data_IF_159565612601
#
_entry.id   IF_159565612601
#
_cell.length_a   1.000
_cell.length_b   1.000
_cell.length_c   1.000
_cell.angle_alpha   90.00
_cell.angle_beta   90.00
_cell.angle_gamma   90.00
#
_symmetry.space_group_name_H-M   'P 1'
#
loop_
_entity.id
_entity.type
_entity.pdbx_description
1 polymer ?
#
# COMPACT_ATOMS: atom_id res chain seq x y z
N UNK A 1 9.52 -5.68 33.84
CA UNK A 1 8.47 -5.18 33.68
C UNK A 1 8.38 -4.23 33.15
N UNK A 2 8.22 -3.58 33.08
CA UNK A 2 8.10 -1.86 32.32
C UNK A 2 8.54 -1.39 31.31
N UNK A 3 9.76 -2.02 30.74
CA UNK A 3 10.00 -1.92 29.54
C UNK A 3 9.27 -2.06 28.33
N UNK A 4 8.54 -2.90 28.53
CA UNK A 4 7.77 -3.28 27.51
C UNK A 4 6.63 -1.65 26.78
N UNK A 5 6.51 -0.77 28.06
CA UNK A 5 6.37 0.54 28.15
C UNK A 5 6.59 1.22 26.74
N UNK A 6 8.16 1.14 26.46
CA UNK A 6 8.02 1.92 25.10
C UNK A 6 7.27 1.12 24.02
N UNK A 7 7.15 0.38 23.98
CA UNK A 7 6.76 -0.10 22.66
C UNK A 7 5.19 0.19 22.56
N UNK A 8 4.78 0.82 23.65
CA UNK A 8 3.19 0.45 23.72
C UNK A 8 2.93 2.30 22.82
N UNK A 9 4.07 2.83 23.14
CA UNK A 9 4.21 4.38 22.55
C UNK A 9 4.06 4.12 20.78
N UNK A 10 4.86 3.92 20.49
CA UNK A 10 4.53 3.13 18.85
C UNK A 10 3.37 2.75 18.41
N UNK A 11 2.78 2.15 19.72
CA UNK A 11 1.65 1.55 18.63
C UNK A 11 0.68 2.25 18.83
N UNK A 12 0.71 3.63 19.23
CA UNK A 12 0.14 4.62 20.04
C UNK A 12 -0.40 4.69 17.76
N UNK A 13 0.70 5.26 17.35
CA UNK A 13 -0.09 5.00 15.68
C UNK A 13 -0.86 3.80 15.70
N UNK A 14 -1.86 4.02 15.43
CA UNK A 14 -3.00 3.04 15.29
C UNK A 14 -2.89 2.04 13.90
N UNK A 15 -2.59 1.16 14.74
CA UNK A 15 -2.51 -0.26 13.45
C UNK A 15 -3.33 -0.04 12.04
N UNK A 16 -2.93 -0.59 10.99
CA UNK A 16 -3.40 0.03 9.57
C UNK A 16 -4.47 -1.23 9.82
N UNK A 17 -5.76 -1.00 9.67
CA UNK A 17 -6.81 -2.03 9.65
C UNK A 17 -6.92 -2.91 8.39
N UNK A 18 -6.94 -4.49 8.73
CA UNK A 18 -7.14 -5.61 7.76
C UNK A 18 -8.43 -5.24 7.33
N UNK A 19 -8.52 -5.43 5.67
CA UNK A 19 -9.72 -5.51 5.22
C UNK A 19 -9.89 -7.35 4.23
N UNK A 20 -11.29 -7.21 3.59
CA UNK A 20 -11.38 -8.37 3.14
C UNK A 20 -11.72 -8.27 1.90
N UNK A 21 -11.24 -8.83 0.96
CA UNK A 21 -12.31 -8.71 -0.90
C UNK A 21 -13.18 -8.93 -0.72
N UNK A 22 -13.89 -8.16 -1.33
CA UNK A 22 -15.73 -8.79 -1.06
C UNK A 22 -15.56 -9.13 -3.02
N UNK A 23 -14.82 -8.24 -3.56
CA UNK A 23 -15.35 -8.88 -4.89
C UNK A 23 -14.30 -8.12 -5.81
N UNK A 24 -14.01 -8.91 -7.02
CA UNK A 24 -12.86 -8.54 -8.17
C UNK A 24 -13.76 -8.16 -9.28
N UNK A 25 -13.13 -6.96 -9.82
CA UNK A 25 -13.83 -6.63 -11.50
C UNK A 25 -13.12 -6.16 -11.93
N UNK A 26 -11.69 -6.72 -13.09
CA UNK A 26 -10.69 -6.11 -13.56
C UNK A 26 -9.97 -5.41 -12.47
N UNK A 27 -9.38 -4.28 -12.58
CA UNK A 27 -8.58 -3.59 -11.68
C UNK A 27 -9.44 -2.86 -10.49
N UNK A 28 -10.54 -2.98 -10.79
CA UNK A 28 -11.35 -2.80 -9.80
C UNK A 28 -11.62 -3.76 -8.38
N UNK A 29 -11.68 -3.46 -7.25
CA UNK A 29 -11.40 -4.28 -6.03
C UNK A 29 -12.42 -3.94 -5.13
N UNK A 30 -13.21 -4.00 -4.96
CA UNK A 30 -14.25 -4.03 -3.32
C UNK A 30 -13.70 -4.85 -2.32
N UNK A 31 -13.40 -4.01 -1.32
CA UNK A 31 -12.99 -4.65 0.15
C UNK A 31 -13.54 -3.95 1.13
N UNK A 32 -14.03 -4.89 2.32
CA UNK A 32 -14.34 -4.67 3.01
C UNK A 32 -13.93 -4.93 4.75
N UNK A 33 -13.38 -3.20 5.16
CA UNK A 33 -13.23 -3.17 6.59
C UNK A 33 -13.90 -3.02 7.46
N UNK A 34 -13.01 -3.21 9.28
CA UNK A 34 -14.15 -2.95 9.87
C UNK A 34 -14.45 -1.56 10.21
N UNK A 35 -15.63 -1.32 10.70
CA UNK A 35 -16.31 -0.42 10.78
C UNK A 35 -15.44 1.32 11.09
N UNK A 36 -14.52 0.87 12.32
CA UNK A 36 -13.78 1.92 12.93
C UNK A 36 -12.17 2.02 12.58
N UNK A 37 -11.91 1.11 10.88
CA UNK A 37 -10.96 1.37 10.05
C UNK A 37 -11.02 0.98 8.99
N UNK A 38 -11.95 2.06 8.39
CA UNK A 38 -12.07 2.38 7.00
C UNK A 38 -11.08 3.08 6.69
N UNK A 39 -10.12 2.91 5.53
CA UNK A 39 -9.41 3.61 4.93
C UNK A 39 -10.09 4.89 3.86
N UNK A 40 -8.98 5.95 3.97
CA UNK A 40 -8.91 7.25 3.53
C UNK A 40 -8.85 7.41 2.33
N UNK A 41 -9.46 7.70 1.48
CA UNK A 41 -9.33 8.31 -0.05
C UNK A 41 -7.68 8.30 -0.61
N UNK A 42 -7.14 7.52 -1.48
CA UNK A 42 -6.06 7.95 -1.92
C UNK A 42 -5.19 7.25 -0.94
N UNK A 43 -5.73 6.27 -0.15
CA UNK A 43 -4.91 5.33 0.84
C UNK A 43 -4.34 4.22 0.00
N UNK A 44 -3.01 4.10 0.19
CA UNK A 44 -2.48 2.61 -0.45
C UNK A 44 -2.56 0.97 0.22
N UNK A 45 -3.76 0.38 -0.47
CA UNK A 45 -3.84 -0.65 0.25
C UNK A 45 -2.56 -1.98 -0.55
N UNK A 46 -2.21 -2.73 0.54
CA UNK A 46 -1.52 -3.91 0.17
C UNK A 46 -2.13 -4.82 0.48
N UNK A 47 -2.01 -6.65 -0.71
CA UNK A 47 -2.31 -7.45 -0.71
C UNK A 47 -1.21 -8.35 -1.14
N UNK A 48 -0.95 -9.42 -1.25
CA UNK A 48 -0.51 -10.47 -1.70
C UNK A 48 -1.14 -11.44 -3.11
N UNK A 49 -0.33 -11.73 -3.93
CA UNK A 49 -1.15 -12.39 -5.33
C UNK A 49 -0.09 -13.67 -5.10
N UNK A 50 -0.44 -14.74 -5.16
CA UNK A 50 0.11 -16.08 -5.33
C UNK A 50 -0.22 -16.32 -6.45
N UNK A 51 1.06 -16.54 -6.97
CA UNK A 51 0.58 -17.27 -8.54
C UNK A 51 2.57 -18.36 -9.00
N UNK A 52 1.54 -19.11 -8.72
CA UNK A 52 2.17 -20.72 -8.35
C UNK A 52 3.02 -20.86 -7.37
N UNK A 53 4.27 -20.82 -7.74
CA UNK A 53 5.49 -20.76 -6.36
C UNK A 53 5.53 -19.19 -5.90
N UNK A 54 5.36 -18.10 -6.54
CA UNK A 54 5.83 -17.14 -6.40
C UNK A 54 4.88 -15.70 -5.98
N UNK A 55 5.05 -15.55 -4.70
CA UNK A 55 4.09 -14.35 -3.94
C UNK A 55 4.58 -13.07 -4.22
N UNK A 56 3.85 -11.68 -4.44
CA UNK A 56 4.00 -10.62 -5.31
C UNK A 56 3.18 -9.76 -4.54
N UNK A 57 3.63 -8.44 -4.04
CA UNK A 57 2.93 -7.66 -3.42
C UNK A 57 2.16 -6.83 -4.53
N UNK A 58 0.96 -6.39 -4.54
CA UNK A 58 -0.13 -5.94 -5.38
C UNK A 58 -0.24 -5.12 -4.03
N UNK A 59 -0.33 -3.59 -4.63
CA UNK A 59 -1.03 -2.15 -3.83
C UNK A 59 -1.68 -2.00 -4.61
N UNK A 60 -3.09 -1.01 -3.84
CA UNK A 60 -4.51 -0.59 -4.66
C UNK A 60 -4.62 0.58 -4.34
N UNK A 61 -5.23 1.43 -4.88
CA UNK A 61 -5.42 2.97 -4.14
C UNK A 61 -6.80 3.16 -4.28
N UNK A 62 -7.32 3.59 -2.90
CA UNK A 62 -8.83 3.49 -2.35
C UNK A 62 -9.28 5.04 -3.63
N UNK A 63 -10.19 4.69 -4.30
CA UNK A 63 -10.74 5.89 -4.92
C UNK A 63 -12.24 6.10 -3.88
N UNK A 64 -13.15 5.62 -3.63
CA UNK A 64 -14.40 5.79 -3.18
C UNK A 64 -14.28 4.74 -2.35
N UNK A 65 -15.27 5.54 -0.93
CA UNK A 65 -16.27 4.65 -0.48
C UNK A 65 -17.54 4.58 -0.77
N UNK A 66 -18.11 2.94 -0.62
CA UNK A 66 -19.10 2.89 -0.67
C UNK A 66 -20.56 2.70 -0.18
N UNK A 67 -19.93 2.62 1.13
CA UNK A 67 -20.66 2.77 2.34
C UNK A 67 -21.04 1.52 2.80
N UNK A 68 -21.67 1.23 3.92
CA UNK A 68 -21.53 -0.31 4.68
C UNK A 68 -20.22 -0.78 4.97
N UNK A 69 -19.11 -0.19 5.20
CA UNK A 69 -18.01 -0.47 5.40
C UNK A 69 -17.01 -1.06 3.97
N UNK A 70 -17.56 -0.91 3.08
CA UNK A 70 -16.82 -1.22 1.54
C UNK A 70 -16.24 0.12 1.10
N UNK A 71 -14.89 -0.22 0.41
CA UNK A 71 -14.11 0.95 -0.14
C UNK A 71 -14.33 0.05 -1.38
N UNK A 72 -13.80 1.07 -2.64
CA UNK A 72 -13.73 0.57 -3.88
C UNK A 72 -12.27 1.00 -4.42
N UNK A 73 -11.21 0.10 -4.68
CA UNK A 73 -10.06 0.38 -4.61
C UNK A 73 -9.66 -0.09 -6.14
N UNK A 74 -8.48 0.74 -6.67
CA UNK A 74 -8.03 0.07 -8.43
C UNK A 74 -6.47 -0.14 -7.89
N UNK A 75 -6.31 -1.51 -8.44
CA UNK A 75 -5.32 -2.40 -8.61
C UNK A 75 -4.08 -1.51 -9.51
N UNK A 76 -2.95 -1.17 -9.13
CA UNK A 76 -1.68 -0.85 -9.91
C UNK A 76 -1.43 -2.26 -10.59
N UNK A 77 -1.73 -3.13 -10.57
CA UNK A 77 -1.01 -4.67 -11.57
C UNK A 77 -2.39 -5.27 -11.79
N UNK A 78 -2.14 -6.44 -12.46
CA UNK A 78 -3.10 -7.28 -13.00
C UNK A 78 -3.80 -7.89 -11.47
N UNK A 79 -4.97 -8.27 -11.60
CA UNK A 79 -5.54 -8.65 -10.34
C UNK A 79 -6.09 -10.41 -10.45
N UNK A 80 -5.43 -10.71 -11.47
CA UNK A 80 -5.10 -12.36 -11.25
C UNK A 80 -4.57 -13.23 -10.09
N UNK A 81 -5.26 -13.86 -9.68
CA UNK A 81 -4.84 -14.33 -8.50
C UNK A 81 -5.38 -14.20 -7.27
N UNK A 82 -5.86 -12.68 -7.10
CA UNK A 82 -6.89 -12.60 -5.97
C UNK A 82 -8.68 -13.18 -5.60
N UNK A 83 -8.41 -13.13 -4.23
CA UNK A 83 -9.43 -14.40 -4.13
C UNK A 83 -10.36 -13.84 -3.35
N UNK A 84 -11.89 -13.71 -3.23
CA UNK A 84 -12.91 -13.18 -2.50
C UNK A 84 -12.69 -13.76 -0.84
N UNK A 85 -12.43 -12.87 0.05
CA UNK A 85 -11.77 -13.38 1.48
C UNK A 85 -10.30 -12.90 1.80
N UNK A 86 -9.45 -12.56 0.34
CA UNK A 86 -8.35 -12.72 0.91
C UNK A 86 -8.08 -10.92 1.83
N UNK A 87 -7.20 -11.24 2.61
CA UNK A 87 -7.05 -9.79 3.69
C UNK A 87 -6.24 -9.01 2.42
N UNK A 88 -6.90 -7.80 2.94
CA UNK A 88 -5.90 -6.27 2.27
C UNK A 88 -5.56 -5.51 3.42
N UNK A 89 -4.18 -5.29 3.70
CA UNK A 89 -3.91 -4.32 4.65
C UNK A 89 -3.79 -2.77 3.80
N UNK A 90 -4.32 -1.70 5.17
CA UNK A 90 -4.36 -0.24 4.95
C UNK A 90 -3.16 -0.08 5.49
N UNK A 91 -2.08 1.33 4.38
CA UNK A 91 -0.99 1.11 4.65
C UNK A 91 -1.18 2.69 5.28
N UNK A 92 -2.02 2.95 5.67
CA UNK A 92 -2.44 4.13 6.61
C UNK A 92 -2.04 5.73 5.79
N UNK A 93 -1.36 5.46 4.52
CA UNK A 93 -0.71 7.09 4.15
C UNK A 93 -1.20 6.58 2.63
N UNK A 94 -1.23 7.63 1.39
CA UNK A 94 -1.54 7.60 0.12
C UNK A 94 0.20 6.67 -0.51
N UNK A 95 0.06 6.72 -1.77
CA UNK A 95 0.89 5.97 -2.62
C UNK A 95 2.61 7.30 -2.37
N UNK A 96 3.78 6.76 -2.46
CA UNK A 96 4.59 8.06 -2.52
C UNK A 96 5.82 7.85 -3.19
N UNK A 97 6.59 8.89 -3.54
CA UNK A 97 7.68 8.40 -4.38
C UNK A 97 8.93 8.93 -3.81
N UNK A 98 9.94 8.75 -3.91
CA UNK A 98 10.91 9.29 -3.61
C UNK A 98 11.31 10.73 -4.59
N UNK A 99 12.16 11.74 -3.79
CA UNK A 99 12.25 13.12 -4.48
C UNK A 99 13.26 13.10 -3.99
N UNK A 100 13.77 14.17 -4.51
CA UNK A 100 15.39 15.03 -4.41
C UNK A 100 16.39 14.30 -5.06
N UNK A 101 17.87 14.70 -4.87
CA UNK A 101 19.08 14.19 -5.80
C UNK A 101 19.31 12.74 -5.64
N UNK A 102 18.84 12.25 -4.61
CA UNK A 102 18.79 10.62 -4.87
C UNK A 102 18.11 10.06 -5.53
N UNK A 103 17.40 10.52 -6.65
CA UNK A 103 16.35 9.72 -7.17
C UNK A 103 17.32 10.16 -8.55
N UNK A 104 18.42 10.53 -8.85
CA UNK A 104 18.89 10.60 -9.94
C UNK A 104 19.86 9.05 -10.53
N UNK A 105 19.74 9.01 -11.39
CA UNK A 105 20.36 7.28 -12.14
C UNK A 105 19.56 6.41 -11.64
N UNK A 106 18.31 6.32 -11.19
CA UNK A 106 17.96 5.44 -10.65
C UNK A 106 16.85 5.41 -11.81
N UNK A 107 15.75 4.26 -11.76
CA UNK A 107 14.30 3.54 -12.34
C UNK A 107 13.77 3.46 -11.33
N UNK A 108 12.32 3.98 -11.37
CA UNK A 108 11.29 3.50 -10.35
C UNK A 108 10.47 2.63 -10.60
N UNK A 109 9.65 1.77 -9.65
CA UNK A 109 8.33 1.65 -10.35
C UNK A 109 7.29 2.79 -9.95
N UNK A 110 6.06 2.16 -9.97
CA UNK A 110 5.00 3.16 -9.67
C UNK A 110 4.91 3.66 -8.74
N UNK A 111 4.64 2.92 -7.65
CA UNK A 111 5.41 2.67 -6.19
C UNK A 111 6.60 3.16 -5.53
N UNK A 112 7.27 3.49 -6.31
CA UNK A 112 8.54 4.27 -6.18
C UNK A 112 9.90 3.82 -5.16
N UNK A 113 9.73 1.96 -6.12
CA UNK A 113 10.59 1.21 -5.83
C UNK A 113 11.78 1.11 -6.80
N UNK A 114 12.76 1.53 -6.74
CA UNK A 114 14.26 1.48 -7.31
C UNK A 114 14.21 -0.28 -8.05
N UNK A 115 14.02 -0.21 -9.47
CA UNK A 115 14.06 -1.07 -10.29
C UNK A 115 15.48 -1.63 -10.65
N UNK A 116 16.49 -0.39 -11.13
CA UNK A 116 17.59 -0.92 -11.41
C UNK A 116 18.82 -0.82 -10.31
N UNK A 117 18.54 -1.45 -8.94
CA UNK A 117 19.25 -1.24 -7.93
C UNK A 117 20.40 -1.99 -8.69
N UNK A 118 20.64 -3.31 -8.94
CA UNK A 118 21.94 -3.65 -9.50
C UNK A 118 22.65 -3.27 -10.52
N UNK A 119 22.56 -2.22 -10.75
CA UNK A 119 23.56 -1.34 -11.73
C UNK A 119 23.93 0.14 -11.62
N UNK A 120 23.75 0.15 -9.84
CA UNK A 120 23.95 0.83 -9.00
C UNK A 120 25.29 0.43 -9.08
N UNK A 121 26.33 1.65 -8.45
CA UNK A 121 27.67 1.24 -7.94
C UNK A 121 27.80 2.02 -7.11
N UNK A 122 27.23 3.19 -6.03
CA UNK A 122 27.41 3.72 -5.31
C UNK A 122 25.91 3.26 -4.18
N UNK A 123 26.52 3.34 -2.88
CA UNK A 123 25.13 3.28 -1.95
C UNK A 123 24.51 4.80 -2.14
N UNK A 124 23.06 4.31 -1.58
CA UNK A 124 21.91 5.84 -1.90
C UNK A 124 21.08 5.20 -0.37
N UNK A 125 20.14 6.43 -0.04
CA UNK A 125 19.28 6.58 1.08
C UNK A 125 18.40 7.17 0.92
N UNK A 126 16.74 7.17 0.69
CA UNK A 126 15.90 7.98 0.66
C UNK A 126 15.66 8.58 1.35
N UNK A 127 15.30 9.86 1.53
CA UNK A 127 15.26 10.27 2.69
C UNK A 127 14.16 11.12 2.59
N UNK A 128 13.65 11.48 1.63
CA UNK A 128 12.25 12.55 1.34
C UNK A 128 11.22 11.53 0.18
N UNK A 129 9.85 11.41 0.24
CA UNK A 129 9.42 10.44 -0.07
C UNK A 129 8.24 11.62 -0.13
N UNK A 130 7.42 12.09 -1.36
CA UNK A 130 6.26 12.67 -1.20
C UNK A 130 4.93 11.90 -2.19
N UNK A 131 4.17 12.09 -1.21
CA UNK A 131 2.68 11.67 -1.92
C UNK A 131 2.17 11.97 -3.59
N UNK A 132 1.85 10.57 -3.99
CA UNK A 132 1.47 11.54 -5.23
C UNK A 132 0.36 12.58 -5.73
N UNK A 133 -0.31 11.88 -4.97
CA UNK A 133 -1.51 13.27 -4.53
C UNK A 133 -1.30 13.87 -3.65
N UNK A 134 -0.70 15.62 -3.96
CA UNK A 134 -0.50 16.32 -3.23
C UNK A 134 -1.52 17.77 -3.62
N UNK A 135 -1.68 19.01 -2.43
CA UNK A 135 -1.94 20.09 -2.69
C UNK A 135 -1.19 20.98 -3.90
N UNK A 136 -2.16 21.86 -4.46
CA UNK A 136 -1.08 22.33 -5.54
C UNK A 136 -0.20 23.40 -4.83
#
# INVERSE_FOLDING_TARGET
MTTHIVSDREDTKAPAGVGRIARVTGPVVDIEFPHDAIPGIYHALETEVTLGDQSLKLTLEVAQHLGDDLVRAIALKPTDGLVRGQEVRDTGAPISVPVGDVTKGKVFSVTGEVLNETMLTEPYEITERWPIHRAP
#
